data_IF_544229970548
#
_entry.id   IF_544229970548
#
_cell.length_a   1.000
_cell.length_b   1.000
_cell.length_c   1.000
_cell.angle_alpha   90.00
_cell.angle_beta   90.00
_cell.angle_gamma   90.00
#
_symmetry.space_group_name_H-M   'P 1'
#
loop_
_entity.id
_entity.type
_entity.pdbx_description
1 polymer ?
#
# COMPACT_ATOMS: atom_id res chain seq x y z
N UNK A 1 51.92 -18.05 54.40
CA UNK A 1 51.79 -16.74 54.03
C UNK A 1 52.13 -16.88 52.66
N UNK A 2 50.68 -17.19 51.82
CA UNK A 2 50.92 -16.99 50.36
C UNK A 2 49.14 -17.12 49.75
N UNK A 3 48.74 -15.96 49.28
CA UNK A 3 46.95 -15.69 49.39
C UNK A 3 46.43 -16.34 47.62
N UNK A 4 45.24 -16.73 47.99
CA UNK A 4 44.59 -17.04 46.84
C UNK A 4 44.43 -16.13 45.89
N UNK A 5 44.65 -16.31 44.47
CA UNK A 5 43.66 -15.32 43.40
C UNK A 5 42.30 -15.32 43.12
N UNK A 6 41.59 -14.27 42.94
CA UNK A 6 40.41 -14.16 43.27
C UNK A 6 39.78 -13.85 41.58
N UNK A 7 38.50 -14.47 41.02
CA UNK A 7 38.56 -13.80 39.57
C UNK A 7 37.94 -13.02 39.15
N UNK A 8 38.23 -12.98 38.22
CA UNK A 8 38.21 -11.63 37.58
C UNK A 8 36.42 -11.17 36.84
N UNK A 9 35.81 -10.09 37.21
CA UNK A 9 34.74 -9.56 36.98
C UNK A 9 34.81 -9.12 35.74
N UNK A 10 33.92 -10.20 34.86
CA UNK A 10 33.61 -9.96 33.21
C UNK A 10 33.07 -8.50 33.69
N UNK A 11 32.58 -7.44 32.71
CA UNK A 11 32.39 -6.15 32.59
C UNK A 11 31.29 -6.39 31.81
N UNK A 12 30.07 -6.20 32.12
CA UNK A 12 28.51 -7.00 31.24
C UNK A 12 28.83 -5.56 30.13
N UNK A 13 28.90 -5.11 29.70
CA UNK A 13 28.86 -4.00 28.24
C UNK A 13 27.09 -4.25 27.53
N UNK A 14 25.98 -3.07 28.41
CA UNK A 14 25.37 -3.07 27.28
C UNK A 14 25.35 -2.52 26.42
N UNK A 15 25.17 -2.99 25.43
CA UNK A 15 25.21 -2.82 23.88
C UNK A 15 24.17 -1.39 23.55
N UNK A 16 24.44 0.01 23.85
CA UNK A 16 23.56 1.01 22.99
C UNK A 16 22.97 0.44 21.79
N UNK A 17 21.99 0.04 21.93
CA UNK A 17 21.41 0.03 20.52
C UNK A 17 21.18 1.66 20.01
N UNK A 18 22.09 2.03 18.80
CA UNK A 18 21.72 3.01 18.33
C UNK A 18 20.54 3.72 17.68
N UNK A 19 20.47 5.16 18.57
CA UNK A 19 19.19 6.54 18.09
C UNK A 19 19.35 6.44 16.93
N UNK A 20 20.27 6.68 15.77
CA UNK A 20 20.68 7.77 14.97
C UNK A 20 19.84 7.72 13.72
N UNK A 21 19.21 6.72 13.62
CA UNK A 21 17.97 6.62 12.34
C UNK A 21 16.79 7.18 12.71
N UNK A 22 16.14 7.70 14.00
CA UNK A 22 15.07 8.21 14.02
C UNK A 22 14.79 9.63 14.06
N UNK A 23 16.02 10.24 13.86
CA UNK A 23 16.01 11.64 13.74
C UNK A 23 16.08 12.38 12.23
N UNK A 24 16.71 11.38 11.38
CA UNK A 24 16.84 11.36 10.26
C UNK A 24 15.45 11.49 8.91
N UNK A 25 14.57 10.30 9.51
CA UNK A 25 13.48 10.43 8.98
C UNK A 25 12.36 10.75 9.66
N UNK A 26 12.07 12.33 10.55
CA UNK A 26 11.16 13.20 10.75
C UNK A 26 12.06 14.27 9.97
N UNK A 27 12.88 14.46 9.87
CA UNK A 27 13.90 15.75 9.18
C UNK A 27 12.94 15.42 7.71
N UNK A 28 13.98 14.15 7.17
CA UNK A 28 12.74 13.94 5.55
C UNK A 28 11.50 13.98 5.58
N UNK A 29 10.64 13.64 6.64
CA UNK A 29 8.74 13.84 6.32
C UNK A 29 8.33 15.12 6.46
N UNK A 30 9.11 16.07 7.36
CA UNK A 30 9.45 17.41 7.51
C UNK A 30 9.38 18.18 6.00
N UNK A 31 10.22 17.86 5.48
CA UNK A 31 10.99 18.79 4.09
C UNK A 31 10.17 18.07 3.24
N UNK A 32 9.09 16.70 3.04
CA UNK A 32 8.64 16.52 2.11
C UNK A 32 6.74 16.72 2.36
N UNK A 33 6.71 18.14 3.50
CA UNK A 33 5.31 18.87 4.08
C UNK A 33 4.79 17.84 4.57
N UNK A 34 5.32 16.48 5.95
CA UNK A 34 4.42 16.20 6.46
C UNK A 34 4.89 16.29 7.68
N UNK A 35 3.76 16.69 9.05
CA UNK A 35 3.88 16.71 10.41
C UNK A 35 3.89 15.45 11.07
N UNK A 36 4.57 15.32 12.06
CA UNK A 36 4.13 13.98 12.83
C UNK A 36 3.19 14.49 14.04
N UNK A 37 2.04 13.68 14.09
CA UNK A 37 1.09 13.56 14.91
C UNK A 37 1.41 12.96 16.04
N UNK A 38 2.07 11.94 16.08
CA UNK A 38 2.24 10.59 17.61
C UNK A 38 3.09 9.56 17.00
N UNK A 39 3.45 8.95 18.08
CA UNK A 39 5.30 8.36 18.17
C UNK A 39 4.66 7.25 19.05
N UNK A 40 4.87 6.10 19.16
CA UNK A 40 4.50 5.20 20.04
C UNK A 40 5.10 3.97 19.67
N UNK A 41 6.22 3.46 20.78
CA UNK A 41 6.10 1.84 20.99
C UNK A 41 5.05 0.72 21.05
N UNK A 42 5.06 -0.36 20.28
CA UNK A 42 3.86 -1.01 20.20
C UNK A 42 4.69 -2.49 20.57
N UNK A 43 4.66 -2.82 22.28
CA UNK A 43 5.74 -4.02 22.49
C UNK A 43 5.14 -5.26 22.33
N UNK A 44 3.98 -5.53 22.49
CA UNK A 44 2.98 -6.96 21.73
C UNK A 44 3.19 -7.00 20.27
N UNK A 45 3.52 -5.89 19.67
CA UNK A 45 4.41 -6.13 18.15
C UNK A 45 5.55 -5.97 17.61
N UNK A 46 6.50 -6.06 18.95
CA UNK A 46 7.70 -5.64 18.52
C UNK A 46 8.09 -4.55 17.55
N UNK A 47 7.35 -3.46 17.49
CA UNK A 47 6.85 -2.71 16.75
C UNK A 47 7.21 -1.10 16.96
N UNK A 48 7.83 -0.02 16.19
CA UNK A 48 7.31 1.42 16.59
C UNK A 48 6.66 1.98 15.51
N UNK A 49 5.32 2.59 15.71
CA UNK A 49 4.60 3.07 15.22
C UNK A 49 4.78 4.62 15.43
N UNK A 50 4.44 5.18 13.80
CA UNK A 50 4.33 6.85 13.75
C UNK A 50 3.83 7.12 12.89
N UNK A 51 2.85 8.24 13.57
CA UNK A 51 1.96 8.86 12.34
C UNK A 51 1.79 10.22 12.39
N UNK A 52 1.68 10.13 10.61
CA UNK A 52 2.16 11.41 10.11
C UNK A 52 0.98 12.45 9.76
N UNK A 53 1.10 13.33 9.13
CA UNK A 53 0.08 13.58 8.49
C UNK A 53 0.52 14.95 7.67
N UNK A 54 0.15 14.87 5.74
CA UNK A 54 0.45 15.75 4.66
C UNK A 54 0.28 17.16 5.26
N UNK A 55 0.61 18.43 5.45
CA UNK A 55 -0.02 19.86 5.92
C UNK A 55 -0.88 19.91 4.63
N UNK A 56 -0.71 19.88 3.39
CA UNK A 56 -1.52 20.06 2.26
C UNK A 56 -2.72 19.25 1.93
N UNK A 57 -2.59 18.15 1.92
CA UNK A 57 -3.65 17.56 1.32
C UNK A 57 -4.72 17.07 2.61
N UNK A 58 -3.99 17.11 4.20
CA UNK A 58 -4.62 16.07 4.88
C UNK A 58 -4.10 14.31 5.17
N UNK A 59 -3.74 14.20 4.51
CA UNK A 59 -3.23 12.73 4.18
C UNK A 59 -2.78 12.34 5.47
N UNK A 60 -3.40 10.74 6.10
CA UNK A 60 -2.50 10.40 6.83
C UNK A 60 -1.65 9.04 6.53
N UNK A 61 -0.48 8.96 7.08
CA UNK A 61 0.41 7.76 6.97
C UNK A 61 0.83 7.50 8.02
N UNK A 62 0.79 6.06 8.22
CA UNK A 62 1.19 5.57 9.57
C UNK A 62 2.18 4.74 9.06
N UNK A 63 3.23 4.61 9.86
CA UNK A 63 4.72 3.77 9.49
C UNK A 63 4.93 3.04 10.78
N UNK A 64 4.55 1.49 10.62
CA UNK A 64 5.19 0.54 11.24
C UNK A 64 6.34 0.08 11.19
N UNK A 65 7.21 0.05 12.11
CA UNK A 65 8.62 -0.19 11.82
C UNK A 65 9.53 -0.97 12.96
N UNK A 66 9.36 -2.54 12.21
CA UNK A 66 10.12 -4.09 13.01
C UNK A 66 11.05 -4.63 12.40
N UNK A 67 11.91 -5.45 12.93
CA UNK A 67 12.93 -6.28 11.94
C UNK A 67 12.25 -7.44 11.03
N UNK A 68 11.14 -7.23 10.98
CA UNK A 68 10.23 -7.75 9.56
C UNK A 68 10.75 -7.78 8.35
N UNK A 69 11.36 -8.78 7.52
CA UNK A 69 11.97 -8.62 6.04
C UNK A 69 10.62 -8.07 4.92
N UNK A 70 9.56 -8.58 5.73
CA UNK A 70 8.44 -8.62 4.13
C UNK A 70 7.91 -7.56 4.49
N UNK A 71 8.13 -6.39 3.55
CA UNK A 71 7.49 -5.07 3.86
C UNK A 71 6.10 -5.35 3.28
N UNK A 72 5.38 -4.61 4.16
CA UNK A 72 3.56 -3.85 3.18
C UNK A 72 3.47 -2.62 3.45
N UNK A 73 2.69 -2.50 2.40
CA UNK A 73 2.27 -1.22 1.88
C UNK A 73 0.89 -1.38 1.42
N UNK A 74 -0.39 -0.64 2.18
CA UNK A 74 -1.47 -0.19 1.43
C UNK A 74 -1.86 1.05 1.88
N UNK A 75 -2.98 1.35 0.64
CA UNK A 75 -3.71 2.89 0.83
C UNK A 75 -5.18 2.44 1.06
N UNK A 76 -6.03 3.34 1.24
CA UNK A 76 -7.44 3.32 1.97
C UNK A 76 -7.59 4.65 1.67
N UNK A 77 -9.18 4.20 1.09
CA UNK A 77 -9.72 5.01 0.72
C UNK A 77 -11.50 5.36 1.33
N UNK A 78 -11.90 5.55 1.46
CA UNK A 78 -13.21 5.94 2.67
C UNK A 78 -13.95 5.71 1.18
N UNK A 79 -14.89 4.91 1.01
CA UNK A 79 -15.62 5.10 0.00
C UNK A 79 -17.46 4.41 0.18
N UNK A 80 -17.89 4.77 1.73
CA UNK A 80 -19.17 4.39 1.26
C UNK A 80 -20.45 4.69 0.35
N UNK A 81 -20.84 4.01 -0.11
CA UNK A 81 -22.06 3.82 -1.71
C UNK A 81 -23.12 4.66 -1.23
N UNK A 82 -23.68 4.94 -2.03
CA UNK A 82 -24.71 6.10 -2.09
C UNK A 82 -26.09 4.76 -2.54
N UNK A 83 -25.66 3.59 -3.10
CA UNK A 83 -26.89 2.87 -3.66
C UNK A 83 -26.13 1.49 -3.20
N UNK A 84 -26.85 0.47 -4.18
CA UNK A 84 -26.34 -1.15 -4.41
C UNK A 84 -25.96 -1.28 -5.61
N UNK A 85 -25.60 0.01 -6.68
CA UNK A 85 -25.04 -0.36 -8.12
C UNK A 85 -23.79 -1.11 -7.71
N UNK A 86 -22.76 -1.31 -7.23
CA UNK A 86 -21.27 -1.30 -6.55
C UNK A 86 -20.74 -0.55 -7.05
N UNK A 87 -20.61 0.96 -7.51
CA UNK A 87 -20.05 1.77 -7.28
C UNK A 87 -18.32 1.58 -6.86
N UNK A 88 -17.80 1.38 -5.99
CA UNK A 88 -16.61 1.34 -5.54
C UNK A 88 -16.17 -0.33 -5.41
N UNK A 89 -16.76 -0.85 -5.70
CA UNK A 89 -15.99 -2.47 -6.48
C UNK A 89 -15.97 -2.29 -7.62
N UNK A 90 -16.65 -1.54 -8.37
CA UNK A 90 -16.70 -1.56 -10.49
C UNK A 90 -15.22 -0.87 -10.28
N UNK A 91 -15.11 0.21 -9.34
CA UNK A 91 -13.90 1.35 -9.49
C UNK A 91 -12.85 0.59 -8.68
N UNK A 92 -13.14 -0.43 -7.92
CA UNK A 92 -11.88 -0.93 -7.16
C UNK A 92 -10.98 -1.73 -8.12
N UNK A 93 -11.50 -2.12 -9.55
CA UNK A 93 -10.79 -3.38 -10.36
C UNK A 93 -10.69 -1.97 -11.93
N UNK A 94 -11.30 -0.89 -11.82
CA UNK A 94 -11.35 -0.09 -12.79
C UNK A 94 -9.77 0.94 -12.57
N UNK A 95 -9.63 1.06 -11.53
CA UNK A 95 -8.66 1.95 -11.50
C UNK A 95 -6.92 1.03 -11.61
N UNK A 96 -7.09 -0.34 -11.81
CA UNK A 96 -5.90 -1.49 -11.86
C UNK A 96 -5.56 -1.95 -12.94
N UNK A 97 -6.86 -1.39 -14.01
CA UNK A 97 -6.68 -1.22 -15.55
C UNK A 97 -5.63 -0.29 -16.75
N UNK A 98 -4.80 0.17 -16.05
CA UNK A 98 -4.28 1.30 -16.34
C UNK A 98 -3.97 3.07 -15.49
N UNK A 99 -2.82 3.26 -15.60
CA UNK A 99 -2.88 4.31 -14.76
C UNK A 99 -1.80 5.80 -16.01
N UNK A 100 -1.95 6.52 -15.48
CA UNK A 100 -1.11 8.02 -16.04
C UNK A 100 0.28 7.54 -16.16
N UNK A 101 1.32 6.86 -15.79
CA UNK A 101 2.56 6.22 -15.78
C UNK A 101 2.10 5.06 -16.50
N UNK A 102 1.74 4.31 -15.86
CA UNK A 102 1.21 2.92 -16.59
C UNK A 102 0.17 2.84 -17.70
N UNK A 103 0.26 3.12 -18.86
CA UNK A 103 -0.63 3.18 -19.69
C UNK A 103 -1.13 1.60 -20.04
N UNK A 104 -0.57 0.50 -19.91
CA UNK A 104 -1.25 -0.59 -20.31
C UNK A 104 -2.23 -0.78 -20.18
N UNK A 105 -2.84 -1.79 -21.06
CA UNK A 105 -4.35 -2.41 -20.17
C UNK A 105 -4.44 -2.96 -19.08
N UNK A 106 -3.55 -3.88 -18.56
CA UNK A 106 -3.49 -4.50 -17.08
C UNK A 106 -1.90 -5.02 -16.73
N UNK A 107 -1.79 -3.42 -16.09
CA UNK A 107 -0.23 -3.51 -15.62
C UNK A 107 -0.44 -4.57 -14.11
N UNK A 108 -1.65 -4.78 -13.53
CA UNK A 108 -1.72 -5.64 -12.17
C UNK A 108 -1.48 -7.03 -12.77
N UNK A 109 -1.80 -7.42 -14.23
CA UNK A 109 -1.45 -8.93 -14.54
C UNK A 109 -0.35 -8.91 -14.51
N UNK A 110 0.43 -7.98 -15.03
CA UNK A 110 1.95 -8.10 -15.49
C UNK A 110 2.80 -7.98 -14.20
N UNK A 111 1.96 -7.25 -13.64
CA UNK A 111 2.87 -7.52 -11.83
C UNK A 111 3.15 -8.92 -11.26
N UNK A 112 1.87 -9.45 -11.73
CA UNK A 112 1.56 -11.20 -11.25
C UNK A 112 2.66 -11.89 -11.74
N UNK A 113 3.29 -11.40 -12.95
CA UNK A 113 4.01 -12.26 -13.74
C UNK A 113 5.28 -11.87 -13.48
N UNK A 114 5.56 -10.64 -13.15
CA UNK A 114 7.21 -10.48 -13.57
C UNK A 114 8.17 -9.87 -11.77
N UNK A 115 6.74 -9.63 -10.56
CA UNK A 115 7.56 -9.07 -9.48
C UNK A 115 7.87 -10.77 -8.14
N UNK A 116 8.32 -9.88 -7.11
CA UNK A 116 8.65 -11.07 -5.95
C UNK A 116 7.90 -10.84 -4.79
N UNK A 117 6.39 -10.11 -5.16
CA UNK A 117 5.47 -10.00 -4.21
C UNK A 117 5.07 -11.53 -3.47
N UNK A 118 5.25 -11.33 -2.22
CA UNK A 118 4.26 -12.06 -1.25
C UNK A 118 2.80 -11.77 -0.88
N UNK A 119 2.37 -10.44 -0.95
CA UNK A 119 0.97 -9.84 -1.12
C UNK A 119 0.68 -9.31 -2.05
N UNK A 120 -0.59 -9.53 -2.94
CA UNK A 120 -0.92 -8.57 -4.01
C UNK A 120 -2.30 -8.40 -4.23
N UNK A 121 -2.78 -8.05 -4.08
CA UNK A 121 -4.24 -7.71 -3.58
C UNK A 121 -5.12 -6.32 -3.84
N UNK A 122 -6.46 -6.23 -4.22
CA UNK A 122 -7.49 -4.83 -3.82
C UNK A 122 -8.60 -5.66 -3.13
N UNK A 123 -9.49 -4.55 -1.83
CA UNK A 123 -10.64 -5.06 -1.59
C UNK A 123 -11.22 -3.49 -1.02
N UNK A 124 -13.06 -4.00 -1.49
CA UNK A 124 -13.58 -3.33 -1.53
C UNK A 124 -14.60 -3.51 -0.31
N UNK A 125 -15.25 -2.98 0.90
CA UNK A 125 -15.59 -3.19 2.42
C UNK A 125 -16.69 -2.27 2.06
N UNK A 126 -17.57 -2.03 3.16
CA UNK A 126 -18.91 -1.78 3.17
C UNK A 126 -18.79 -0.20 3.07
N UNK A 127 -17.97 0.43 3.53
CA UNK A 127 -17.41 1.66 3.93
C UNK A 127 -16.19 2.51 2.99
N UNK A 128 -15.00 1.38 2.93
CA UNK A 128 -14.05 1.57 2.56
C UNK A 128 -13.37 0.92 1.25
N UNK A 129 -12.22 1.31 0.57
CA UNK A 129 -11.13 0.56 -0.43
C UNK A 129 -10.29 0.44 0.03
N UNK A 130 -9.39 -0.52 -0.40
CA UNK A 130 -8.45 -0.89 0.49
C UNK A 130 -7.48 -1.76 -0.66
N UNK A 131 -6.02 -1.07 -1.35
CA UNK A 131 -4.99 -1.37 -1.89
C UNK A 131 -3.80 -1.73 -1.27
N UNK A 132 -3.84 -3.37 -0.94
CA UNK A 132 -2.23 -3.76 -0.33
C UNK A 132 -1.74 -4.31 -1.13
N UNK A 133 -0.13 -4.09 -0.74
CA UNK A 133 1.13 -4.73 -1.48
C UNK A 133 1.84 -5.35 -0.19
N UNK A 134 2.18 -6.08 -0.86
CA UNK A 134 3.91 -6.81 -0.06
C UNK A 134 4.97 -7.74 -0.84
N UNK A 135 6.62 -7.57 -0.24
CA UNK A 135 7.55 -8.09 -0.86
C UNK A 135 8.36 -8.43 -0.09
N UNK A 136 9.13 -8.88 0.24
CA UNK A 136 10.51 -9.46 0.67
C UNK A 136 12.21 -8.63 0.18
N UNK A 137 10.95 -8.17 -0.80
CA UNK A 137 12.35 -7.60 -2.21
C UNK A 137 12.56 -6.14 -1.51
N UNK A 138 13.31 -5.62 -1.42
CA UNK A 138 12.91 -4.23 -1.11
C UNK A 138 12.59 -3.08 -2.43
N UNK A 139 13.90 -3.56 -3.60
CA UNK A 139 13.12 -2.59 -5.08
C UNK A 139 12.06 -3.14 -5.41
N UNK A 140 11.50 -4.19 -5.65
CA UNK A 140 10.38 -4.77 -5.76
C UNK A 140 8.72 -4.20 -4.87
N UNK A 141 9.25 -4.10 -3.70
CA UNK A 141 8.59 -3.30 -2.94
C UNK A 141 7.82 -2.06 -3.41
N UNK A 142 8.91 -0.68 -3.91
CA UNK A 142 9.27 0.11 -4.16
C UNK A 142 8.75 0.41 -5.67
N UNK A 143 8.55 -0.57 -6.35
CA UNK A 143 8.00 -0.52 -7.89
C UNK A 143 6.11 -1.14 -7.70
N UNK A 144 6.19 -1.96 -6.78
CA UNK A 144 4.41 -2.39 -6.71
C UNK A 144 3.51 -0.93 -6.34
N UNK A 145 4.57 0.09 -5.23
CA UNK A 145 4.32 1.06 -4.08
C UNK A 145 4.09 2.00 -5.69
N UNK A 146 4.88 2.55 -6.41
CA UNK A 146 5.02 3.33 -7.30
C UNK A 146 3.62 2.77 -8.33
N UNK A 147 3.49 1.91 -8.39
CA UNK A 147 2.01 1.25 -9.85
C UNK A 147 0.79 1.54 -9.00
N UNK A 148 0.77 1.40 -7.87
CA UNK A 148 -0.08 1.45 -7.04
C UNK A 148 -0.67 2.55 -6.29
N UNK A 149 0.30 3.50 -6.07
CA UNK A 149 0.04 5.12 -6.01
C UNK A 149 -0.44 5.34 -6.95
N UNK A 150 0.46 5.21 -8.35
CA UNK A 150 -0.48 5.68 -9.82
C UNK A 150 -1.44 5.33 -10.46
N UNK A 151 -2.11 4.12 -10.25
CA UNK A 151 -3.26 3.49 -10.31
C UNK A 151 -4.32 4.38 -9.34
N UNK A 152 -4.17 4.39 -7.72
CA UNK A 152 -5.54 5.03 -7.36
C UNK A 152 -5.52 6.76 -7.36
N UNK A 153 -4.48 7.36 -7.84
CA UNK A 153 -4.56 8.64 -7.94
C UNK A 153 -4.61 8.97 -8.92
N UNK A 154 -4.06 8.60 -10.39
CA UNK A 154 -4.33 8.81 -11.77
C UNK A 154 -4.84 7.82 -12.65
N UNK A 155 -6.14 6.95 -12.30
CA UNK A 155 -6.11 5.69 -13.20
C UNK A 155 -6.82 6.35 -14.77
N UNK A 156 -6.52 5.31 -15.26
CA UNK A 156 -7.27 5.81 -16.89
C UNK A 156 -8.53 6.12 -17.18
N UNK A 157 -9.35 4.82 -16.00
CA UNK A 157 -10.86 4.78 -16.40
C UNK A 157 -11.73 5.99 -15.93
N UNK A 158 -10.77 7.24 -15.56
CA UNK A 158 -11.48 8.59 -15.57
C UNK A 158 -11.08 9.51 -16.79
N UNK A 159 -11.19 8.85 -17.90
CA UNK A 159 -10.51 9.12 -19.42
C UNK A 159 -11.15 8.33 -20.17
N UNK A 160 -11.45 7.07 -20.24
CA UNK A 160 -11.97 5.99 -20.88
C UNK A 160 -12.40 5.22 -20.31
N UNK A 161 -14.02 5.86 -20.48
CA UNK A 161 -15.25 4.81 -19.97
C UNK A 161 -15.39 3.52 -20.49
N UNK A 162 -14.62 2.86 -21.17
CA UNK A 162 -14.77 1.69 -22.06
C UNK A 162 -13.94 0.51 -20.42
N UNK A 163 -13.09 1.30 -20.10
CA UNK A 163 -12.68 0.48 -18.60
C UNK A 163 -14.26 0.16 -18.10
N UNK A 164 -14.67 1.26 -17.11
CA UNK A 164 -15.17 1.31 -16.47
C UNK A 164 -16.33 0.51 -16.79
N UNK A 165 -16.85 0.21 -18.42
CA UNK A 165 -17.92 -0.58 -18.96
C UNK A 165 -17.32 -2.23 -19.00
N UNK A 166 -15.97 -2.54 -18.97
CA UNK A 166 -15.32 -3.69 -19.33
C UNK A 166 -15.49 -4.44 -17.97
N UNK A 167 -15.48 -3.48 -16.66
CA UNK A 167 -14.88 -4.44 -15.15
C UNK A 167 -16.14 -3.97 -14.83
N UNK A 168 -17.17 -3.05 -15.10
CA UNK A 168 -18.73 -2.93 -14.29
C UNK A 168 -19.63 -3.68 -15.46
N UNK A 169 -20.32 -2.80 -16.13
CA UNK A 169 -21.50 -3.72 -16.88
C UNK A 169 -21.47 -3.10 -18.14
N UNK A 170 -22.10 -3.43 -19.34
CA UNK A 170 -22.55 -3.00 -20.52
C UNK A 170 -22.86 -3.66 -21.15
N UNK A 171 -23.81 -3.11 -22.76
CA UNK A 171 -24.38 -3.99 -23.33
C UNK A 171 -23.75 -4.46 -24.36
N UNK A 172 -23.64 -5.81 -24.66
CA UNK A 172 -23.15 -6.36 -25.94
C UNK A 172 -24.33 -7.00 -26.72
N UNK A 173 -23.63 -6.75 -28.34
CA UNK A 173 -24.89 -6.80 -29.48
C UNK A 173 -23.25 -7.54 -30.28
N UNK A 174 -22.88 -8.75 -30.71
CA UNK A 174 -21.89 -9.40 -31.87
C UNK A 174 -22.35 -9.56 -33.49
N UNK A 175 -24.29 -9.76 -33.23
CA UNK A 175 -24.52 -9.87 -34.66
C UNK A 175 -25.86 -9.04 -34.50
N UNK A 176 -26.32 -8.06 -35.40
CA UNK A 176 -27.59 -7.66 -35.83
C UNK A 176 -28.48 -8.17 -35.72
N UNK A 177 -28.72 -9.50 -35.76
CA UNK A 177 -29.73 -10.54 -36.10
C UNK A 177 -29.81 -11.11 -34.51
N UNK A 178 -28.57 -11.02 -33.36
CA UNK A 178 -28.81 -11.57 -32.43
C UNK A 178 -29.81 -10.41 -30.97
N UNK A 179 -30.45 -11.10 -29.80
CA UNK A 179 -30.60 -9.98 -28.98
C UNK A 179 -29.54 -9.71 -27.72
N UNK A 180 -29.31 -8.49 -27.30
CA UNK A 180 -28.97 -7.41 -27.06
C UNK A 180 -28.70 -7.84 -25.26
N UNK A 181 -27.43 -8.03 -25.18
CA UNK A 181 -27.37 -9.25 -23.99
C UNK A 181 -26.47 -8.11 -22.71
N UNK A 182 -26.33 -8.17 -21.36
CA UNK A 182 -25.56 -7.57 -20.45
C UNK A 182 -24.36 -8.37 -20.39
N UNK A 183 -22.96 -7.57 -20.09
CA UNK A 183 -21.74 -8.33 -19.74
C UNK A 183 -21.19 -7.37 -18.97
N UNK A 184 -20.29 -7.91 -18.57
CA UNK A 184 -19.23 -7.48 -17.50
C UNK A 184 -18.61 -8.35 -16.53
N UNK A 185 -17.14 -7.63 -16.14
CA UNK A 185 -16.71 -8.64 -14.79
C UNK A 185 -17.21 -9.16 -13.85
N UNK A 186 -17.81 -7.67 -13.07
CA UNK A 186 -18.62 -7.52 -12.10
C UNK A 186 -19.84 -8.02 -12.15
#
# INVERSE_FOLDING_TARGET
MGGMRGPSKMGSGSSSCESSGANDTHDVAEKLGFEKLSEKAIKEYYSHAVLYRHKKTGAEIMSLSNSDENKAFGIVFSTPPRDSTGEPHILEHSVLCGSRKYPVKEPFVELLKGSFYTFLNAFTYPDRTYYPVASTNVKDFYNLVDVYLDAVFFPKCVEDIQIFQQEGWHYELNDLAEDISIKGFI
#
